data_IF_853318946752
#
_entry.id   IF_853318946752
#
_cell.length_a   1.000
_cell.length_b   1.000
_cell.length_c   1.000
_cell.angle_alpha   90.00
_cell.angle_beta   90.00
_cell.angle_gamma   90.00
#
_symmetry.space_group_name_H-M   'P 1'
#
loop_
_entity.id
_entity.type
_entity.pdbx_description
1 polymer ?
#
# COMPACT_ATOMS: atom_id res chain seq x y z
N UNK A 1 19.92 -19.21 -47.66
CA UNK A 1 20.33 -19.24 -46.40
C UNK A 1 19.64 -17.52 -46.32
N UNK A 2 18.43 -17.91 -45.18
CA UNK A 2 18.23 -16.59 -44.93
C UNK A 2 18.74 -15.70 -43.40
N UNK A 3 19.20 -14.40 -43.39
CA UNK A 3 20.12 -13.96 -41.75
C UNK A 3 18.86 -13.85 -41.13
N UNK A 4 19.03 -14.36 -39.86
CA UNK A 4 17.77 -14.06 -38.94
C UNK A 4 18.26 -13.03 -38.19
N UNK A 5 17.37 -11.70 -37.96
CA UNK A 5 18.28 -10.52 -37.62
C UNK A 5 17.49 -10.31 -35.56
N UNK A 6 18.35 -10.12 -35.00
CA UNK A 6 17.72 -10.04 -33.98
C UNK A 6 17.51 -8.52 -33.16
N UNK A 7 16.26 -8.58 -32.77
CA UNK A 7 16.10 -7.15 -32.55
C UNK A 7 16.19 -7.24 -30.78
N UNK A 8 17.38 -5.87 -30.51
CA UNK A 8 17.56 -5.53 -29.18
C UNK A 8 16.43 -4.79 -28.78
N UNK A 9 15.36 -5.46 -27.58
CA UNK A 9 14.34 -4.56 -27.03
C UNK A 9 15.10 -3.32 -26.12
N UNK A 10 14.95 -2.41 -26.44
CA UNK A 10 15.26 -1.01 -25.08
C UNK A 10 15.08 -1.95 -24.29
N UNK A 11 16.03 -1.16 -22.94
CA UNK A 11 15.49 -1.81 -21.44
C UNK A 11 14.29 -0.32 -20.96
N UNK A 12 13.70 -1.17 -20.95
CA UNK A 12 12.11 -1.25 -20.24
C UNK A 12 12.11 -0.85 -18.70
N UNK A 13 11.50 0.19 -18.19
CA UNK A 13 11.55 0.74 -17.10
C UNK A 13 10.23 0.24 -16.45
N UNK A 14 10.01 -0.34 -15.68
CA UNK A 14 8.69 -1.19 -15.32
C UNK A 14 8.32 0.03 -13.86
N UNK A 15 7.30 1.19 -14.05
CA UNK A 15 6.95 1.51 -13.40
C UNK A 15 6.35 1.35 -12.38
N UNK A 16 6.70 1.92 -10.76
CA UNK A 16 6.20 1.27 -9.67
C UNK A 16 4.57 2.33 -9.67
N UNK A 17 3.10 1.65 -10.21
CA UNK A 17 2.17 1.83 -9.31
C UNK A 17 1.59 1.96 -8.05
N UNK A 18 1.83 2.94 -7.05
CA UNK A 18 2.07 3.35 -5.83
C UNK A 18 0.11 3.75 -5.89
N UNK A 19 0.02 2.36 -4.60
CA UNK A 19 -1.49 3.16 -4.13
C UNK A 19 -0.99 3.39 -2.36
N UNK A 20 -2.29 4.00 -2.56
CA UNK A 20 -2.62 4.74 -0.65
C UNK A 20 -3.67 4.22 0.01
N UNK A 21 -3.33 3.52 1.48
CA UNK A 21 -4.55 3.44 2.05
C UNK A 21 -4.99 4.68 2.93
N UNK A 22 -6.21 4.73 3.12
CA UNK A 22 -6.40 5.34 4.50
C UNK A 22 -7.49 4.89 5.67
N UNK A 23 -7.43 4.88 6.81
CA UNK A 23 -8.22 4.21 7.64
C UNK A 23 -8.55 4.99 8.32
N UNK A 24 -9.74 5.08 8.46
CA UNK A 24 -10.69 5.51 9.88
C UNK A 24 -11.01 5.30 11.04
N UNK A 25 -10.43 5.50 12.19
CA UNK A 25 -10.81 4.48 13.49
C UNK A 25 -12.11 5.21 14.01
N UNK A 26 -12.93 4.39 14.40
CA UNK A 26 -14.21 4.96 14.99
C UNK A 26 -14.71 4.41 16.35
N UNK A 27 -15.10 5.14 17.17
CA UNK A 27 -16.21 4.42 18.57
C UNK A 27 -16.94 3.34 17.69
N UNK A 28 -16.97 2.39 18.78
CA UNK A 28 -18.12 0.76 18.43
C UNK A 28 -19.71 1.02 18.20
N UNK A 29 -19.77 2.07 19.05
CA UNK A 29 -21.50 2.48 19.17
C UNK A 29 -21.97 3.42 18.57
N UNK A 30 -21.18 4.69 17.78
CA UNK A 30 -21.64 5.41 16.94
C UNK A 30 -19.87 5.78 15.91
N UNK A 31 -20.45 5.66 15.03
CA UNK A 31 -19.57 6.21 13.45
C UNK A 31 -19.15 7.34 13.61
N UNK A 32 -19.67 8.20 13.92
CA UNK A 32 -19.72 9.55 14.27
C UNK A 32 -18.11 10.38 14.89
N UNK A 33 -18.17 9.32 16.03
CA UNK A 33 -16.95 9.53 16.85
C UNK A 33 -16.14 9.13 16.54
N UNK A 34 -14.85 9.57 15.77
CA UNK A 34 -13.46 9.47 15.52
C UNK A 34 -12.81 9.58 17.04
N UNK A 35 -11.84 8.36 16.89
CA UNK A 35 -10.76 8.20 18.00
C UNK A 35 -9.59 8.19 17.88
N UNK A 36 -8.48 9.72 18.10
CA UNK A 36 -7.24 9.57 18.24
C UNK A 36 -6.53 8.60 18.93
N UNK A 37 -5.20 8.47 18.39
CA UNK A 37 -4.05 7.31 19.21
C UNK A 37 -4.26 6.18 19.77
N UNK A 38 -5.04 5.26 18.93
CA UNK A 38 -5.12 3.87 18.35
C UNK A 38 -3.85 3.51 17.69
N UNK A 39 -3.18 2.57 17.93
CA UNK A 39 -2.32 2.19 17.73
C UNK A 39 -2.38 1.13 16.83
N UNK A 40 -1.64 0.95 15.20
CA UNK A 40 -1.71 -0.21 14.56
C UNK A 40 -0.07 -0.61 13.52
N UNK A 41 -0.45 -1.71 13.71
CA UNK A 41 0.50 -2.34 12.87
C UNK A 41 -0.14 -3.37 11.07
N UNK A 42 0.70 -2.63 10.10
CA UNK A 42 0.38 -3.59 8.97
C UNK A 42 1.02 -4.59 8.94
N UNK A 43 0.60 -6.02 8.52
CA UNK A 43 0.53 -7.00 8.04
C UNK A 43 0.77 -7.49 6.97
N UNK A 44 1.24 -8.14 6.43
CA UNK A 44 1.19 -8.99 4.87
C UNK A 44 0.55 -10.18 5.12
N UNK A 45 0.47 -11.04 3.55
CA UNK A 45 -0.22 -12.40 3.89
C UNK A 45 0.35 -13.05 4.46
N UNK A 46 1.85 -13.28 4.71
CA UNK A 46 2.82 -13.84 5.53
C UNK A 46 3.22 -13.43 6.76
N UNK A 47 2.11 -12.65 7.52
CA UNK A 47 2.06 -11.92 9.19
C UNK A 47 3.38 -10.90 8.67
N UNK A 48 4.38 -11.03 7.79
CA UNK A 48 5.03 -10.01 8.10
C UNK A 48 4.91 -8.71 8.40
N UNK A 49 5.32 -7.87 9.32
CA UNK A 49 5.35 -6.31 8.87
C UNK A 49 6.60 -5.67 7.97
N UNK A 50 4.81 -4.91 8.06
CA UNK A 50 5.27 -4.08 6.59
C UNK A 50 5.37 -2.62 6.84
N UNK A 51 4.24 -1.85 8.09
CA UNK A 51 4.92 -0.58 8.92
C UNK A 51 4.28 -1.08 9.85
N UNK A 52 4.86 0.09 11.35
CA UNK A 52 4.49 -0.53 12.62
C UNK A 52 4.37 0.89 13.07
N UNK A 53 3.77 1.17 14.21
CA UNK A 53 3.94 2.51 14.69
C UNK A 53 3.37 3.64 14.30
N UNK A 54 1.72 3.03 13.65
CA UNK A 54 0.83 3.30 12.73
C UNK A 54 -0.37 4.05 13.88
N UNK A 55 -0.66 5.51 14.03
CA UNK A 55 -1.32 6.02 15.01
C UNK A 55 -2.50 6.94 14.34
N UNK A 56 -3.74 6.69 15.12
CA UNK A 56 -4.61 7.63 14.65
C UNK A 56 -4.63 8.97 14.92
N UNK A 57 -4.81 9.84 14.15
CA UNK A 57 -4.74 11.45 14.48
C UNK A 57 -5.72 11.88 14.81
N UNK A 58 -5.56 13.25 15.18
CA UNK A 58 -6.86 14.13 15.63
C UNK A 58 -8.43 13.89 14.72
N UNK A 59 -8.85 13.37 13.66
CA UNK A 59 -9.77 13.26 12.71
C UNK A 59 -9.71 11.13 12.85
N UNK A 60 -8.82 10.62 13.83
CA UNK A 60 -9.38 9.46 13.54
C UNK A 60 -8.71 8.64 12.64
N UNK A 61 -8.08 9.59 11.73
CA UNK A 61 -7.47 8.57 10.01
C UNK A 61 -6.02 8.21 10.21
N UNK A 62 -5.75 7.26 9.84
CA UNK A 62 -4.19 7.00 9.43
C UNK A 62 -4.12 6.97 7.72
N UNK A 63 -3.11 7.48 7.19
CA UNK A 63 -2.86 7.78 5.45
C UNK A 63 -1.52 6.85 5.94
N UNK A 64 -1.46 5.77 4.99
CA UNK A 64 -0.28 5.11 4.21
C UNK A 64 -0.25 5.44 2.76
N UNK A 65 0.78 6.19 2.66
CA UNK A 65 0.95 6.45 1.02
C UNK A 65 2.45 5.42 0.75
N UNK A 66 2.57 5.46 -0.77
CA UNK A 66 3.29 4.70 -1.46
C UNK A 66 3.38 2.96 -1.09
N UNK A 67 1.96 2.52 -0.71
CA UNK A 67 1.83 1.18 -0.66
C UNK A 67 1.93 0.81 -2.12
N UNK A 68 2.80 -0.24 -2.49
CA UNK A 68 2.95 -0.64 -3.73
C UNK A 68 2.47 -2.07 -3.40
N UNK A 69 0.84 -2.56 -3.97
CA UNK A 69 0.28 -3.49 -4.00
C UNK A 69 1.43 -4.49 -4.64
N UNK A 70 1.71 -5.10 -3.75
CA UNK A 70 2.81 -6.46 -4.29
C UNK A 70 1.20 -7.48 -5.33
N UNK A 71 1.74 -7.46 -6.30
CA UNK A 71 1.04 -8.83 -7.52
C UNK A 71 0.26 -7.69 -8.58
N UNK A 72 0.78 -6.95 -9.30
CA UNK A 72 -0.04 -7.27 -10.87
C UNK A 72 0.55 -8.24 -11.85
N UNK A 73 -0.59 -9.39 -11.84
CA UNK A 73 -0.47 -10.59 -12.36
C UNK A 73 -0.30 -10.02 -13.63
N UNK A 74 -0.03 -9.89 -14.79
CA UNK A 74 -0.15 -9.97 -16.36
C UNK A 74 -0.12 -11.47 -16.83
#
# INVERSE_FOLDING_TARGET
MGNAETVFLEDFTNELITSGVRITKVDSEDDNIVLEGAEFTLYDEEWKIVRDNLRSDAYGEIIIEDFIPARINS
#
